data_IF_858322976170
#
_entry.id   IF_858322976170
#
_cell.length_a   1.000
_cell.length_b   1.000
_cell.length_c   1.000
_cell.angle_alpha   90.00
_cell.angle_beta   90.00
_cell.angle_gamma   90.00
#
_symmetry.space_group_name_H-M   'P 1'
#
loop_
_entity.id
_entity.type
_entity.pdbx_description
1 polymer ?
#
# COMPACT_ATOMS: atom_id res chain seq x y z
N UNK A 1 -18.49 -81.12 15.69
CA UNK A 1 -19.85 -82.28 15.45
C UNK A 1 -19.74 -83.51 16.43
N UNK A 2 -20.81 -83.57 16.76
CA UNK A 2 -20.89 -84.67 18.10
C UNK A 2 -20.75 -85.98 16.93
N UNK A 3 -19.74 -86.66 17.50
CA UNK A 3 -20.03 -88.14 16.87
C UNK A 3 -20.60 -89.27 17.61
N UNK A 4 -21.68 -89.31 17.84
CA UNK A 4 -22.51 -90.61 18.73
C UNK A 4 -22.24 -91.74 18.04
N UNK A 5 -21.21 -92.72 19.29
CA UNK A 5 -21.47 -94.22 18.78
C UNK A 5 -21.97 -94.96 19.51
N UNK A 6 -22.94 -95.65 19.54
CA UNK A 6 -23.97 -96.31 20.12
C UNK A 6 -23.59 -98.09 20.23
N UNK A 7 -22.82 -98.71 21.48
CA UNK A 7 -22.29 -100.37 21.71
C UNK A 7 -22.64 -100.47 22.57
N UNK A 8 -23.03 -101.63 23.27
CA UNK A 8 -23.86 -102.34 23.95
C UNK A 8 -24.43 -101.72 25.26
N UNK A 9 -25.43 -100.85 25.23
CA UNK A 9 -26.59 -100.24 25.23
C UNK A 9 -26.46 -99.08 26.49
N UNK A 10 -25.13 -98.38 26.33
CA UNK A 10 -25.13 -96.68 26.06
C UNK A 10 -24.63 -96.01 25.30
N UNK A 11 -25.66 -94.85 24.51
CA UNK A 11 -25.41 -94.20 23.52
C UNK A 11 -24.28 -92.94 24.63
N UNK A 12 -22.97 -92.69 24.23
CA UNK A 12 -21.94 -91.77 24.70
C UNK A 12 -21.73 -90.77 23.26
N UNK A 13 -22.45 -89.79 23.59
CA UNK A 13 -22.04 -88.14 22.61
C UNK A 13 -21.16 -87.32 22.72
N UNK A 14 -20.02 -88.05 22.02
CA UNK A 14 -18.31 -87.06 22.31
C UNK A 14 -18.66 -85.53 21.83
N UNK A 15 -18.16 -84.70 22.64
CA UNK A 15 -18.12 -83.42 21.59
C UNK A 15 -16.74 -83.23 21.39
N UNK A 16 -16.06 -82.96 19.69
CA UNK A 16 -15.53 -83.11 19.31
C UNK A 16 -14.99 -81.42 19.02
N UNK A 17 -14.04 -81.25 19.44
CA UNK A 17 -13.89 -79.76 19.60
C UNK A 17 -13.13 -79.31 17.98
N UNK A 18 -13.62 -77.97 17.26
CA UNK A 18 -12.99 -77.79 16.24
C UNK A 18 -11.31 -76.83 16.23
N UNK A 19 -11.30 -76.74 15.46
CA UNK A 19 -10.28 -75.54 15.21
C UNK A 19 -9.97 -74.89 16.54
N UNK A 20 -9.19 -74.27 17.19
CA UNK A 20 -8.65 -73.51 18.38
C UNK A 20 -9.93 -72.97 19.49
N UNK A 21 -10.65 -74.71 19.98
CA UNK A 21 -10.95 -75.11 20.57
C UNK A 21 -10.77 -76.07 21.27
N UNK A 22 -10.56 -76.15 22.65
CA UNK A 22 -10.83 -76.89 23.93
C UNK A 22 -11.81 -77.36 24.74
N UNK A 23 -11.71 -78.84 24.53
CA UNK A 23 -13.12 -79.34 25.54
C UNK A 23 -12.46 -79.88 26.72
N UNK A 24 -13.08 -79.73 27.96
CA UNK A 24 -12.47 -80.60 28.73
C UNK A 24 -13.66 -81.27 29.57
N UNK A 25 -13.64 -82.09 30.63
CA UNK A 25 -14.47 -82.50 31.28
C UNK A 25 -15.34 -83.58 30.30
N UNK A 26 -16.16 -84.78 31.10
CA UNK A 26 -16.98 -85.61 30.10
C UNK A 26 -18.26 -85.80 30.14
N UNK A 27 -18.97 -84.68 30.31
CA UNK A 27 -20.15 -84.21 29.57
C UNK A 27 -20.94 -84.99 30.67
N UNK A 28 -20.65 -85.19 31.91
CA UNK A 28 -21.44 -85.94 33.19
C UNK A 28 -22.06 -85.05 34.21
N UNK A 29 -23.40 -84.97 34.89
CA UNK A 29 -23.42 -84.27 35.72
C UNK A 29 -22.45 -83.83 36.92
N UNK A 30 -21.33 -84.66 37.36
CA UNK A 30 -20.25 -84.74 38.11
C UNK A 30 -18.71 -84.07 37.28
N UNK A 31 -19.00 -83.61 36.10
CA UNK A 31 -18.17 -83.51 35.15
C UNK A 31 -18.50 -83.05 33.72
N UNK A 32 -18.78 -81.65 33.86
CA UNK A 32 -19.84 -81.18 32.87
C UNK A 32 -18.70 -80.84 31.91
N UNK A 33 -18.77 -80.20 30.39
CA UNK A 33 -17.99 -80.54 29.26
C UNK A 33 -17.14 -78.47 29.66
N UNK A 34 -16.25 -78.00 29.53
CA UNK A 34 -15.97 -77.08 29.86
C UNK A 34 -15.42 -76.65 28.24
N UNK A 35 -15.81 -75.84 27.45
CA UNK A 35 -15.40 -75.70 26.12
C UNK A 35 -14.42 -74.21 26.02
N UNK A 36 -13.49 -74.58 26.11
CA UNK A 36 -12.87 -72.55 25.62
C UNK A 36 -12.33 -72.54 24.47
N UNK A 37 -12.45 -71.25 23.68
CA UNK A 37 -11.59 -71.05 22.70
C UNK A 37 -10.68 -69.81 22.83
N UNK A 38 -9.41 -70.46 22.28
CA UNK A 38 -8.37 -69.25 22.20
C UNK A 38 -8.34 -68.85 20.42
N UNK A 39 -8.47 -67.87 20.42
CA UNK A 39 -8.34 -66.86 19.40
C UNK A 39 -6.36 -66.46 19.11
N UNK A 40 -5.85 -67.35 18.91
CA UNK A 40 -4.25 -66.89 18.50
C UNK A 40 -4.37 -65.33 17.79
N UNK A 41 -3.59 -64.67 18.10
CA UNK A 41 -3.17 -63.16 17.55
C UNK A 41 -3.07 -63.91 15.58
N UNK A 42 -2.48 -64.30 15.88
CA UNK A 42 -1.50 -64.74 14.54
C UNK A 42 -2.72 -64.69 13.34
N UNK A 43 -3.84 -65.66 14.09
CA UNK A 43 -5.42 -65.67 13.30
C UNK A 43 -6.25 -64.51 12.87
N UNK A 44 -5.97 -63.53 13.90
CA UNK A 44 -6.58 -62.56 13.58
C UNK A 44 -5.97 -61.55 12.69
N UNK A 45 -4.97 -62.02 12.76
CA UNK A 45 -3.50 -60.77 11.95
C UNK A 45 -4.19 -61.26 9.98
N UNK A 46 -4.17 -62.13 10.07
CA UNK A 46 -4.39 -62.74 8.69
C UNK A 46 -6.26 -61.44 7.92
N UNK A 47 -6.88 -61.18 8.86
CA UNK A 47 -8.21 -60.51 8.83
C UNK A 47 -7.97 -58.99 8.59
N UNK A 48 -6.49 -58.42 9.35
CA UNK A 48 -6.45 -57.13 9.34
C UNK A 48 -5.55 -56.33 8.06
N UNK A 49 -5.71 -55.98 7.04
CA UNK A 49 -5.59 -55.49 6.14
C UNK A 49 -5.99 -53.88 6.32
N UNK A 50 -4.36 -53.60 6.25
CA UNK A 50 -4.04 -51.84 6.18
C UNK A 50 -3.66 -51.13 4.80
N UNK A 51 -3.70 -50.42 4.58
CA UNK A 51 -2.93 -49.42 3.41
C UNK A 51 -1.29 -48.95 3.76
N UNK A 52 -0.36 -48.14 3.13
CA UNK A 52 0.60 -47.36 3.70
C UNK A 52 0.79 -46.57 4.32
N UNK A 53 -0.62 -46.10 5.31
CA UNK A 53 -0.70 -45.31 6.35
C UNK A 53 -0.47 -46.28 7.75
N UNK A 54 -0.86 -47.52 7.69
CA UNK A 54 -0.27 -47.98 8.82
C UNK A 54 0.87 -48.85 9.25
N UNK A 55 1.93 -48.85 10.25
CA UNK A 55 2.63 -49.87 10.26
C UNK A 55 2.25 -50.72 11.44
N UNK A 56 2.87 -52.21 11.58
CA UNK A 56 2.43 -53.12 12.79
C UNK A 56 3.80 -53.54 12.73
N UNK A 57 4.13 -53.95 14.22
CA UNK A 57 5.52 -54.69 14.93
C UNK A 57 5.08 -55.47 14.90
N UNK A 58 5.47 -57.02 14.56
CA UNK A 58 5.20 -58.18 14.51
C UNK A 58 5.34 -58.28 15.93
N UNK A 59 6.90 -58.32 16.74
CA UNK A 59 7.11 -58.73 17.72
C UNK A 59 6.35 -58.22 18.81
N UNK A 60 5.74 -57.08 19.18
CA UNK A 60 4.84 -56.82 20.24
C UNK A 60 3.40 -56.77 19.73
N UNK A 61 2.91 -56.49 18.87
CA UNK A 61 1.56 -56.82 18.22
C UNK A 61 0.98 -55.57 18.18
N UNK A 62 1.89 -54.55 18.31
CA UNK A 62 0.93 -52.89 18.22
C UNK A 62 0.90 -52.64 16.67
N UNK A 63 -0.33 -52.19 16.37
CA UNK A 63 -0.76 -51.40 15.31
C UNK A 63 -0.79 -50.07 16.03
N UNK A 64 0.49 -49.20 14.77
CA UNK A 64 0.40 -47.27 14.53
C UNK A 64 0.23 -46.68 13.23
N UNK A 65 0.13 -45.49 13.41
CA UNK A 65 -0.35 -45.08 12.53
C UNK A 65 1.45 -44.59 11.64
N UNK A 66 1.35 -44.80 9.84
CA UNK A 66 2.55 -44.99 9.68
C UNK A 66 2.99 -43.36 8.97
N UNK A 67 3.95 -42.84 9.78
CA UNK A 67 3.84 -41.15 9.24
C UNK A 67 5.31 -41.01 8.20
N UNK A 68 4.67 -40.34 7.08
CA UNK A 68 5.26 -40.15 6.26
C UNK A 68 6.52 -39.10 6.21
N UNK A 69 7.96 -39.55 6.44
CA UNK A 69 9.03 -38.96 6.02
C UNK A 69 9.28 -37.68 5.06
N UNK A 70 8.41 -37.46 4.52
CA UNK A 70 8.85 -36.63 3.20
C UNK A 70 8.64 -35.31 3.69
N UNK A 71 9.30 -34.09 2.88
CA UNK A 71 9.36 -32.94 3.33
C UNK A 71 8.08 -32.42 3.37
N UNK A 72 7.87 -31.33 4.22
CA UNK A 72 6.38 -30.76 4.07
C UNK A 72 4.92 -32.17 5.02
N UNK A 73 5.21 -32.85 5.37
CA UNK A 73 4.84 -33.85 6.61
C UNK A 73 4.73 -32.53 7.40
N UNK A 74 3.70 -32.69 8.06
CA UNK A 74 3.47 -32.31 9.97
C UNK A 74 2.50 -33.04 10.57
N UNK A 75 2.55 -34.20 10.24
CA UNK A 75 1.27 -34.64 11.26
C UNK A 75 2.53 -35.58 12.43
N UNK A 76 2.12 -35.22 13.70
CA UNK A 76 3.12 -35.86 14.62
C UNK A 76 1.89 -36.67 15.23
N UNK A 77 3.11 -37.68 16.26
CA UNK A 77 2.09 -37.97 17.66
C UNK A 77 2.33 -37.18 19.14
N UNK A 78 0.99 -36.63 19.19
CA UNK A 78 0.38 -36.52 20.40
C UNK A 78 1.49 -36.39 21.58
N UNK A 79 1.46 -36.20 23.31
CA UNK A 79 1.96 -36.76 24.10
C UNK A 79 0.38 -37.66 24.84
N UNK A 80 -0.18 -37.72 24.16
CA UNK A 80 -1.54 -38.58 24.62
C UNK A 80 -1.69 -39.60 23.37
N UNK A 81 -0.49 -40.22 22.63
CA UNK A 81 -0.75 -40.99 21.63
C UNK A 81 -1.53 -40.57 20.03
N UNK A 82 -2.18 -39.57 20.50
CA UNK A 82 -2.68 -39.25 19.28
C UNK A 82 -2.07 -38.67 18.12
N UNK A 83 -2.56 -38.69 16.85
CA UNK A 83 -1.97 -38.22 15.73
C UNK A 83 -2.74 -35.94 16.17
N UNK A 84 -1.82 -35.43 15.41
CA UNK A 84 -1.77 -33.79 15.74
C UNK A 84 -1.33 -33.52 14.55
N UNK A 85 -1.34 -32.05 13.95
CA UNK A 85 -0.44 -31.23 13.61
C UNK A 85 -0.22 -30.57 14.22
N UNK A 86 1.13 -30.11 14.41
CA UNK A 86 1.17 -28.86 15.48
C UNK A 86 1.15 -27.68 14.78
N UNK A 87 0.45 -26.75 15.83
CA UNK A 87 0.51 -25.60 15.44
C UNK A 87 1.64 -24.77 14.96
N UNK A 88 1.38 -24.18 13.67
CA UNK A 88 2.70 -23.70 12.90
C UNK A 88 3.58 -24.55 12.64
N UNK A 89 3.09 -25.99 11.85
CA UNK A 89 3.94 -26.74 11.34
C UNK A 89 3.98 -26.49 9.75
N UNK A 90 3.12 -25.84 9.72
CA UNK A 90 3.22 -25.49 7.73
C UNK A 90 3.79 -23.59 8.01
N UNK A 91 4.94 -24.21 7.98
CA UNK A 91 5.74 -22.68 8.24
C UNK A 91 5.39 -22.32 7.14
N UNK A 92 4.11 -20.89 7.18
CA UNK A 92 4.10 -19.94 6.00
C UNK A 92 5.17 -19.37 5.80
N UNK A 93 6.00 -19.22 4.62
CA UNK A 93 7.31 -18.30 4.01
C UNK A 93 6.28 -17.12 3.98
N UNK A 94 6.19 -15.98 4.96
CA UNK A 94 5.44 -15.00 4.94
C UNK A 94 6.61 -13.86 4.13
N UNK A 95 5.64 -13.48 3.05
CA UNK A 95 6.50 -12.20 2.20
C UNK A 95 6.29 -11.24 3.03
N UNK A 96 7.03 -9.84 2.13
CA UNK A 96 6.61 -8.95 2.78
C UNK A 96 5.36 -7.99 3.00
N UNK A 97 5.31 -7.65 4.38
CA UNK A 97 4.46 -6.61 4.62
C UNK A 97 2.97 -7.80 5.03
N UNK A 98 3.32 -9.11 5.22
CA UNK A 98 2.95 -10.00 6.25
C UNK A 98 3.30 -10.63 7.63
N UNK A 99 2.56 -10.33 8.65
CA UNK A 99 3.19 -10.91 9.94
C UNK A 99 2.25 -12.41 10.22
N UNK A 100 2.20 -13.06 11.12
CA UNK A 100 2.55 -14.00 11.74
C UNK A 100 2.84 -15.46 10.79
N UNK A 101 2.90 -16.75 11.39
CA UNK A 101 2.95 -18.09 11.33
C UNK A 101 2.31 -18.88 10.47
N UNK A 102 1.17 -18.20 10.34
CA UNK A 102 0.07 -19.32 10.14
C UNK A 102 -0.30 -20.66 11.35
N UNK A 103 -0.40 -20.13 12.23
CA UNK A 103 -0.68 -20.33 13.47
C UNK A 103 -2.28 -20.25 13.60
N UNK A 104 -3.17 -20.48 14.39
CA UNK A 104 -4.25 -20.39 15.08
C UNK A 104 -3.62 -19.28 15.78
N UNK A 105 -2.32 -19.30 16.92
CA UNK A 105 -2.29 -18.18 17.29
C UNK A 105 -1.75 -16.91 16.93
N UNK A 106 -0.77 -16.66 15.98
CA UNK A 106 -0.12 -15.90 14.89
C UNK A 106 -0.76 -16.54 13.45
N UNK A 107 -2.30 -16.30 13.15
CA UNK A 107 -2.60 -15.88 11.65
C UNK A 107 -1.86 -15.37 10.80
N UNK A 108 -1.78 -15.93 9.41
CA UNK A 108 -1.06 -14.81 8.48
C UNK A 108 -1.66 -13.61 8.37
N UNK A 109 -1.53 -12.26 8.80
CA UNK A 109 -2.54 -11.16 8.28
C UNK A 109 -0.98 -10.17 7.45
N UNK A 110 -1.72 -9.25 6.40
CA UNK A 110 -1.06 -7.75 6.43
C UNK A 110 -1.29 -7.09 7.76
N UNK A 111 0.17 -6.93 7.83
CA UNK A 111 0.55 -5.37 8.62
C UNK A 111 0.31 -3.77 8.25
N UNK A 112 -1.06 -3.81 8.32
CA UNK A 112 -1.52 -2.61 7.87
C UNK A 112 -1.75 -1.86 9.05
N UNK A 113 -1.84 -0.24 8.71
CA UNK A 113 -1.87 0.87 9.74
C UNK A 113 -3.64 1.02 10.16
N UNK A 114 -4.14 1.92 10.36
CA UNK A 114 -5.57 2.49 10.08
C UNK A 114 -5.51 3.26 9.37
N UNK A 115 -6.52 3.56 7.93
CA UNK A 115 -6.99 4.41 7.34
C UNK A 115 -7.23 6.06 8.42
N UNK A 116 -6.15 6.59 8.20
CA UNK A 116 -7.06 8.01 9.10
C UNK A 116 -7.68 8.90 8.48
N UNK A 117 -7.82 8.82 7.14
CA UNK A 117 -8.86 9.57 6.45
C UNK A 117 -10.31 9.72 5.96
N UNK A 118 -11.09 10.63 6.53
CA UNK A 118 -12.92 10.44 6.50
C UNK A 118 -13.47 9.96 5.37
N UNK A 119 -12.49 9.87 3.80
CA UNK A 119 -12.51 8.81 2.78
C UNK A 119 -12.60 8.16 2.58
N UNK A 120 -13.16 7.03 1.65
CA UNK A 120 -13.04 5.06 1.62
C UNK A 120 -12.08 4.87 1.26
N UNK A 121 -11.25 4.45 1.73
CA UNK A 121 -9.80 3.34 1.45
C UNK A 121 -10.12 2.73 -0.07
N UNK A 122 -11.42 2.40 -0.41
CA UNK A 122 -11.62 1.54 -1.21
C UNK A 122 -11.42 2.07 -2.54
N UNK A 123 -11.84 3.17 -2.30
CA UNK A 123 -12.14 4.45 -3.28
C UNK A 123 -10.76 5.21 -3.36
N UNK A 124 -10.36 5.89 -2.59
CA UNK A 124 -9.24 6.58 -2.43
C UNK A 124 -7.20 5.75 -2.38
N UNK A 125 -7.41 4.59 -2.32
CA UNK A 125 -6.24 4.36 -1.71
C UNK A 125 -5.21 3.84 -2.74
N UNK A 126 -3.89 4.56 -2.78
CA UNK A 126 -3.11 4.21 -3.28
C UNK A 126 -2.49 2.71 -3.22
N UNK A 127 -1.34 3.00 -4.31
CA UNK A 127 -0.37 1.46 -4.60
C UNK A 127 0.04 0.98 -3.05
N UNK A 128 0.01 0.16 -2.65
CA UNK A 128 1.29 -0.32 -1.22
C UNK A 128 2.50 -1.43 -1.78
N UNK A 129 3.52 -1.14 -1.85
CA UNK A 129 4.42 -1.60 -2.39
C UNK A 129 5.44 -1.88 -1.49
N UNK A 130 6.02 -3.40 -1.66
CA UNK A 130 6.96 -3.63 -0.92
C UNK A 130 8.65 -3.11 -0.67
N UNK A 131 9.19 -2.71 0.24
CA UNK A 131 10.89 -2.60 0.40
C UNK A 131 11.64 -3.54 0.25
N UNK A 132 12.83 -2.99 -0.03
CA UNK A 132 14.04 -3.92 0.41
C UNK A 132 14.39 -4.72 1.52
N UNK A 133 13.26 -3.88 2.75
CA UNK A 133 13.39 -4.32 3.96
C UNK A 133 12.33 -5.41 4.38
N UNK A 134 11.42 -5.37 3.26
CA UNK A 134 9.96 -6.44 4.07
C UNK A 134 9.19 -5.40 4.35
N UNK A 135 8.97 -4.08 4.25
CA UNK A 135 7.94 -3.02 4.92
C UNK A 135 7.07 -2.59 3.42
N UNK A 136 5.45 -2.67 3.86
CA UNK A 136 4.67 -1.87 3.41
C UNK A 136 4.70 -0.46 2.96
N UNK A 137 5.26 0.24 2.26
CA UNK A 137 4.75 1.32 1.91
C UNK A 137 4.06 2.15 1.22
N UNK A 138 3.31 3.35 1.20
CA UNK A 138 2.29 3.36 0.21
C UNK A 138 3.14 4.37 -0.91
N UNK A 139 2.64 5.15 -1.84
CA UNK A 139 3.08 5.98 -2.73
C UNK A 139 3.30 7.50 -1.51
N UNK A 140 4.17 8.45 -2.41
CA UNK A 140 5.11 9.10 -1.65
C UNK A 140 3.54 10.36 -1.43
N UNK A 141 4.01 10.89 -0.28
CA UNK A 141 2.90 11.82 0.23
C UNK A 141 2.81 13.32 -0.65
N UNK A 142 2.03 13.96 -0.88
CA UNK A 142 1.70 14.88 -1.73
C UNK A 142 2.65 16.17 -1.00
N UNK A 143 3.05 16.48 -1.98
CA UNK A 143 4.02 17.63 -1.50
C UNK A 143 3.65 19.46 -2.42
N UNK A 144 3.75 20.21 -1.04
CA UNK A 144 3.17 21.70 -1.85
C UNK A 144 4.60 22.57 -1.49
N UNK A 145 5.14 23.41 -2.43
CA UNK A 145 6.56 23.95 -2.17
C UNK A 145 5.86 25.46 -2.95
N UNK A 146 6.43 26.58 -2.05
CA UNK A 146 6.34 27.83 -2.37
C UNK A 146 8.20 28.62 -2.58
N UNK A 147 7.88 28.87 -3.25
CA UNK A 147 9.28 30.32 -3.89
C UNK A 147 8.62 31.55 -4.21
N UNK A 148 9.17 32.28 -3.78
CA UNK A 148 8.93 33.92 -4.55
C UNK A 148 10.56 34.58 -4.73
N UNK A 149 10.08 35.55 -5.89
CA UNK A 149 10.80 36.43 -6.60
C UNK A 149 10.83 37.79 -6.37
N UNK A 150 10.97 38.67 -5.58
CA UNK A 150 10.92 40.38 -5.80
C UNK A 150 11.83 40.96 -6.00
N UNK A 151 11.75 42.46 -6.63
CA UNK A 151 12.35 42.63 -6.91
C UNK A 151 12.01 44.26 -7.63
N UNK A 152 12.47 45.49 -6.65
CA UNK A 152 12.03 46.61 -7.13
C UNK A 152 13.29 47.63 -7.57
N UNK A 153 12.98 47.99 -8.54
CA UNK A 153 13.94 48.40 -10.08
C UNK A 153 13.31 50.52 -9.62
N UNK A 154 14.46 50.62 -9.42
CA UNK A 154 14.66 52.36 -9.98
C UNK A 154 14.73 52.96 -10.91
N UNK A 155 14.19 54.28 -11.50
CA UNK A 155 14.58 54.36 -12.60
C UNK A 155 14.48 55.90 -12.74
N UNK A 156 15.32 56.51 -13.38
CA UNK A 156 16.11 57.94 -13.62
C UNK A 156 14.50 59.00 -14.19
N UNK A 157 13.49 58.44 -13.33
CA UNK A 157 12.30 59.79 -14.57
C UNK A 157 11.78 59.47 -15.56
N UNK A 158 11.92 58.10 -16.27
CA UNK A 158 11.93 58.10 -17.53
C UNK A 158 9.85 58.57 -18.01
N UNK A 159 10.43 58.48 -19.09
CA UNK A 159 8.85 59.07 -19.98
C UNK A 159 8.34 57.59 -20.21
N UNK A 160 6.79 57.80 -20.18
CA UNK A 160 6.22 56.90 -20.02
C UNK A 160 6.07 56.53 -22.31
N UNK A 161 6.14 55.71 -22.73
CA UNK A 161 5.50 55.18 -23.71
C UNK A 161 4.46 55.94 -24.47
N UNK A 162 4.80 56.76 -25.27
CA UNK A 162 2.87 56.98 -26.04
C UNK A 162 2.79 55.17 -26.74
N UNK A 163 3.22 54.92 -27.22
CA UNK A 163 2.85 53.39 -28.23
C UNK A 163 2.74 52.26 -26.85
N UNK A 164 1.32 51.80 -27.14
CA UNK A 164 0.83 50.39 -26.05
C UNK A 164 2.16 49.44 -26.49
N UNK A 165 1.76 48.85 -25.14
CA UNK A 165 2.42 47.87 -25.25
C UNK A 165 4.16 47.44 -25.42
N UNK A 166 4.42 48.69 -25.38
CA UNK A 166 6.08 49.19 -25.50
C UNK A 166 6.49 48.33 -24.16
N UNK A 167 7.54 47.63 -24.47
CA UNK A 167 8.10 46.55 -23.42
C UNK A 167 9.54 47.64 -22.47
N UNK A 168 9.49 47.68 -21.16
CA UNK A 168 10.60 48.64 -20.43
C UNK A 168 11.41 47.44 -19.86
N UNK A 169 10.96 46.56 -19.26
CA UNK A 169 11.35 45.79 -18.54
C UNK A 169 11.28 44.04 -18.81
N UNK A 170 12.18 43.11 -18.41
CA UNK A 170 11.68 41.67 -18.04
C UNK A 170 12.15 41.21 -16.48
N UNK A 171 11.53 40.70 -16.05
CA UNK A 171 11.61 40.22 -15.00
C UNK A 171 11.94 38.77 -14.72
N UNK A 172 13.18 38.14 -14.48
CA UNK A 172 12.97 36.49 -14.40
C UNK A 172 13.07 36.11 -13.44
N UNK A 173 12.23 34.75 -12.98
CA UNK A 173 12.55 33.89 -11.86
C UNK A 173 12.65 32.40 -12.54
N UNK A 174 13.41 31.61 -11.60
CA UNK A 174 13.64 30.39 -11.70
C UNK A 174 13.24 29.49 -11.03
N UNK A 175 12.27 28.67 -11.11
CA UNK A 175 11.61 27.62 -10.13
C UNK A 175 12.02 26.33 -10.68
N UNK A 176 12.66 25.76 -9.32
CA UNK A 176 13.29 23.87 -9.55
C UNK A 176 11.96 23.55 -8.48
N UNK A 177 11.30 22.25 -9.20
CA UNK A 177 10.56 21.21 -8.59
C UNK A 177 11.41 20.48 -7.61
N UNK A 178 11.34 20.71 -6.48
CA UNK A 178 12.09 20.73 -5.50
C UNK A 178 11.27 18.50 -4.79
N UNK A 179 10.58 17.92 -5.37
CA UNK A 179 10.04 17.00 -5.64
C UNK A 179 11.26 15.92 -6.46
N UNK A 180 11.45 14.87 -5.71
CA UNK A 180 12.32 14.34 -6.77
C UNK A 180 11.62 12.77 -7.68
N UNK A 181 10.82 12.93 -7.46
CA UNK A 181 9.68 11.72 -7.26
C UNK A 181 8.82 11.61 -8.09
N UNK A 182 8.14 13.22 -7.93
CA UNK A 182 6.69 13.50 -8.75
C UNK A 182 6.79 14.98 -9.64
N UNK A 183 5.99 14.87 -11.16
CA UNK A 183 6.07 15.80 -11.65
C UNK A 183 5.08 16.96 -11.08
N UNK A 184 5.62 18.32 -11.13
CA UNK A 184 4.22 19.44 -10.29
C UNK A 184 3.90 20.23 -11.31
N UNK A 185 2.74 20.50 -10.88
CA UNK A 185 1.78 21.66 -11.23
C UNK A 185 2.35 22.88 -10.86
N UNK A 186 2.44 23.96 -11.79
CA UNK A 186 3.32 24.91 -11.22
C UNK A 186 2.24 26.07 -11.42
N UNK A 187 1.60 26.46 -10.20
CA UNK A 187 0.65 28.16 -10.70
C UNK A 187 2.06 29.53 -10.16
N UNK A 188 1.91 30.29 -11.02
CA UNK A 188 2.44 31.61 -10.56
C UNK A 188 1.60 32.24 -10.83
N UNK A 189 1.93 33.33 -9.55
CA UNK A 189 1.08 34.36 -9.34
C UNK A 189 2.37 35.79 -9.70
N UNK A 190 1.72 36.53 -10.55
CA UNK A 190 2.79 38.15 -10.55
C UNK A 190 1.98 39.05 -10.62
N UNK A 191 2.62 39.82 -9.79
CA UNK A 191 2.58 41.00 -8.87
C UNK A 191 3.10 42.33 -9.72
N UNK A 192 2.71 42.81 -10.23
CA UNK A 192 3.42 44.66 -10.80
C UNK A 192 2.53 45.98 -10.16
N UNK A 193 3.42 46.05 -9.97
CA UNK A 193 3.58 48.02 -9.09
C UNK A 193 4.36 48.22 -9.90
N UNK A 194 4.11 49.79 -10.69
CA UNK A 194 4.34 51.16 -11.41
C UNK A 194 3.89 52.34 -10.61
N UNK A 195 5.21 53.14 -10.45
CA UNK A 195 4.88 54.41 -10.02
C UNK A 195 5.17 55.51 -11.38
N UNK A 196 3.48 56.08 -11.27
CA UNK A 196 3.88 57.28 -12.20
C UNK A 196 3.97 58.48 -11.64
N UNK A 197 4.92 59.62 -12.40
CA UNK A 197 4.20 60.28 -12.09
C UNK A 197 3.67 61.31 -13.42
N UNK A 198 2.32 61.94 -12.99
CA UNK A 198 1.56 62.57 -13.95
C UNK A 198 1.40 64.06 -13.76
N UNK A 199 1.72 65.11 -14.73
CA UNK A 199 1.47 66.02 -14.88
C UNK A 199 0.33 66.51 -15.11
N UNK A 200 -0.57 67.90 -14.71
CA UNK A 200 -1.95 67.30 -14.86
C UNK A 200 -2.33 67.62 -16.47
N UNK A 201 -3.16 66.93 -17.14
CA UNK A 201 -3.66 66.48 -18.31
C UNK A 201 -2.71 65.51 -18.97
N UNK A 202 -1.83 65.00 -18.06
CA UNK A 202 -0.83 63.55 -17.92
C UNK A 202 -1.88 62.33 -17.81
N UNK A 203 -1.45 61.21 -18.95
CA UNK A 203 -2.27 59.43 -18.52
C UNK A 203 -1.06 58.32 -19.06
N UNK A 204 -1.08 57.45 -18.45
CA UNK A 204 -0.41 56.48 -18.21
C UNK A 204 -1.11 55.10 -18.35
N UNK A 205 -0.37 53.96 -19.02
CA UNK A 205 -0.84 52.37 -18.06
C UNK A 205 0.41 51.91 -18.24
N UNK A 206 0.09 51.04 -17.53
CA UNK A 206 0.65 49.37 -17.88
C UNK A 206 0.21 48.49 -17.84
N UNK A 207 0.59 47.25 -18.41
CA UNK A 207 0.42 46.02 -18.79
C UNK A 207 1.50 44.71 -18.64
N UNK A 208 1.13 43.28 -18.65
CA UNK A 208 1.26 42.32 -18.13
C UNK A 208 1.27 41.29 -19.37
N UNK A 209 2.29 41.55 -19.81
CA UNK A 209 2.63 40.47 -21.01
C UNK A 209 1.58 40.71 -22.52
N UNK A 210 1.26 42.08 -22.37
CA UNK A 210 0.78 42.82 -23.21
C UNK A 210 -0.92 43.25 -23.19
N UNK A 211 -1.32 42.39 -21.98
CA UNK A 211 -2.60 43.30 -21.48
C UNK A 211 -3.11 43.74 -20.78
N UNK A 212 -3.69 45.15 -20.91
CA UNK A 212 -3.66 46.46 -19.85
C UNK A 212 -3.94 46.13 -18.79
N UNK A 213 -2.96 46.23 -17.56
CA UNK A 213 -4.00 46.33 -16.17
C UNK A 213 -4.29 47.16 -15.52
N UNK A 214 -3.53 48.30 -15.79
CA UNK A 214 -4.10 49.64 -15.55
C UNK A 214 -3.89 50.74 -16.24
N UNK A 215 -4.92 51.68 -16.42
CA UNK A 215 -4.71 53.19 -17.23
C UNK A 215 -5.49 54.27 -15.92
N UNK A 216 -4.31 55.33 -15.97
CA UNK A 216 -4.77 56.12 -15.21
C UNK A 216 -4.53 57.63 -15.85
N UNK A 217 -5.56 58.40 -16.03
CA UNK A 217 -5.40 59.97 -16.91
C UNK A 217 -5.51 61.14 -15.69
N UNK A 218 -4.30 61.83 -15.25
CA UNK A 218 -4.52 62.95 -14.57
C UNK A 218 -5.98 63.99 -15.53
N UNK A 219 -7.23 64.42 -14.43
CA UNK A 219 -8.11 65.17 -15.19
C UNK A 219 -7.64 66.35 -14.26
N UNK A 220 -6.87 66.23 -13.34
CA UNK A 220 -7.13 67.40 -12.35
C UNK A 220 -6.11 68.43 -12.91
N UNK A 221 -5.56 69.55 -12.15
CA UNK A 221 -5.03 70.89 -12.57
C UNK A 221 -3.52 70.76 -11.88
N UNK A 222 -3.44 69.76 -11.19
CA UNK A 222 -1.79 69.15 -10.42
C UNK A 222 -1.05 68.30 -10.66
N UNK A 223 0.10 68.11 -10.56
CA UNK A 223 0.67 66.98 -10.48
C UNK A 223 0.21 65.61 -9.49
N UNK A 224 0.20 64.76 -10.16
CA UNK A 224 0.13 63.58 -9.13
C UNK A 224 1.49 62.78 -8.73
N UNK A 225 2.30 62.78 -8.27
CA UNK A 225 3.57 62.52 -8.09
C UNK A 225 3.36 60.67 -7.39
N UNK A 226 4.27 59.83 -7.69
CA UNK A 226 4.48 58.54 -7.61
C UNK A 226 3.16 57.83 -6.92
N UNK A 227 2.05 58.16 -8.03
CA UNK A 227 1.09 57.04 -7.88
C UNK A 227 0.86 55.69 -8.68
N UNK A 228 0.18 54.98 -7.58
CA UNK A 228 0.57 53.74 -8.04
C UNK A 228 -0.69 52.63 -7.66
N UNK A 229 -0.55 51.64 -8.25
CA UNK A 229 -1.75 50.44 -7.89
C UNK A 229 -0.75 48.83 -8.06
N UNK A 230 -1.15 48.12 -7.28
CA UNK A 230 -0.87 47.08 -7.65
C UNK A 230 -1.75 46.16 -8.40
N UNK A 231 -1.30 45.75 -9.31
CA UNK A 231 -2.19 44.59 -9.73
C UNK A 231 -1.73 43.14 -10.31
N UNK A 232 -2.70 41.76 -10.05
CA UNK A 232 -1.56 40.39 -9.90
C UNK A 232 -2.45 39.66 -11.24
N UNK A 233 -2.13 38.74 -11.35
CA UNK A 233 -2.37 37.45 -12.32
C UNK A 233 -2.13 36.24 -11.83
N UNK A 234 -3.11 35.48 -11.80
CA UNK A 234 -2.74 33.80 -11.44
C UNK A 234 -2.40 33.48 -12.61
N UNK A 235 -1.76 32.55 -12.72
CA UNK A 235 -1.18 31.67 -14.37
C UNK A 235 -0.88 30.64 -14.20
N UNK A 236 -1.18 28.89 -14.70
CA UNK A 236 -1.04 28.16 -14.60
C UNK A 236 0.21 28.29 -16.00
N UNK A 237 1.79 28.29 -15.19
CA UNK A 237 2.89 27.87 -15.30
C UNK A 237 3.37 26.96 -16.55
N UNK A 238 3.03 26.25 -15.62
CA UNK A 238 3.18 23.90 -16.35
C UNK A 238 2.23 23.33 -15.90
N UNK A 239 1.73 22.64 -16.64
CA UNK A 239 0.50 21.49 -16.22
C UNK A 239 1.51 20.17 -15.50
N UNK A 240 2.71 20.06 -15.68
CA UNK A 240 3.72 18.90 -15.61
C UNK A 240 5.07 19.52 -15.83
N UNK A 241 5.65 19.58 -14.36
CA UNK A 241 7.16 20.25 -14.40
C UNK A 241 7.42 18.92 -14.03
N UNK A 242 8.66 18.39 -14.94
CA UNK A 242 9.25 16.77 -14.73
C UNK A 242 10.03 17.05 -13.01
N UNK A 243 10.29 16.05 -12.15
CA UNK A 243 11.28 15.89 -10.85
C UNK A 243 12.82 16.48 -11.14
N UNK A 244 13.06 17.37 -10.38
CA UNK A 244 14.48 17.91 -10.60
C UNK A 244 14.30 19.34 -11.69
N UNK A 245 13.24 19.25 -12.63
CA UNK A 245 13.29 19.98 -13.41
C UNK A 245 13.07 21.61 -13.13
N UNK A 246 13.54 22.39 -13.75
CA UNK A 246 13.62 23.59 -13.52
C UNK A 246 13.02 24.74 -14.67
N UNK A 247 11.86 24.99 -14.31
CA UNK A 247 10.58 26.02 -15.12
C UNK A 247 11.66 27.96 -14.86
N UNK A 248 11.93 28.10 -16.16
CA UNK A 248 12.10 29.62 -16.01
C UNK A 248 10.53 30.84 -16.78
N UNK A 249 10.28 31.28 -15.69
CA UNK A 249 9.70 32.79 -15.74
C UNK A 249 9.77 33.93 -16.40
N UNK A 250 9.46 33.76 -17.35
CA UNK A 250 10.03 35.90 -17.86
C UNK A 250 8.71 36.25 -17.79
N UNK A 251 8.41 37.42 -17.01
CA UNK A 251 7.73 38.23 -16.59
C UNK A 251 7.77 39.67 -17.05
N UNK A 252 7.56 40.09 -18.45
CA UNK A 252 7.40 41.57 -19.28
C UNK A 252 6.56 42.59 -18.51
N UNK A 253 7.15 43.30 -18.52
CA UNK A 253 6.34 45.11 -18.18
C UNK A 253 6.54 46.03 -19.43
N UNK A 254 5.68 46.18 -19.76
CA UNK A 254 5.19 46.90 -21.36
C UNK A 254 4.31 48.55 -20.16
N UNK A 255 4.89 49.50 -21.41
CA UNK A 255 3.51 50.50 -20.55
C UNK A 255 3.49 50.88 -21.88
N UNK A 256 2.68 52.10 -21.59
CA UNK A 256 2.28 52.87 -22.93
C UNK A 256 1.40 53.70 -22.91
N UNK A 257 0.72 54.48 -23.75
CA UNK A 257 -0.94 55.52 -23.38
C UNK A 257 0.34 56.58 -22.96
N UNK A 258 1.54 56.99 -22.94
CA UNK A 258 2.13 58.34 -22.12
C UNK A 258 1.58 59.20 -22.80
N UNK A 259 0.77 59.88 -22.39
CA UNK A 259 0.44 61.00 -22.77
C UNK A 259 0.67 62.50 -21.63
N UNK A 260 0.62 63.94 -22.43
CA UNK A 260 0.77 64.79 -21.20
C UNK A 260 2.64 65.13 -20.16
N UNK A 261 3.31 64.20 -20.79
CA UNK A 261 4.72 64.50 -20.27
C UNK A 261 4.98 63.79 -19.19
N UNK A 262 3.83 61.91 -18.77
CA UNK A 262 3.73 61.01 -17.86
C UNK A 262 4.87 60.38 -18.05
N UNK A 263 5.94 60.38 -16.98
CA UNK A 263 6.67 59.46 -16.29
C UNK A 263 6.86 58.78 -15.54
N UNK A 264 7.66 57.50 -15.41
CA UNK A 264 7.71 56.81 -14.08
C UNK A 264 9.00 56.53 -13.52
N UNK A 265 9.18 56.25 -12.37
CA UNK A 265 10.66 56.30 -11.57
C UNK A 265 10.76 54.89 -10.69
N UNK A 266 9.67 53.77 -10.95
CA UNK A 266 9.67 52.61 -10.24
C UNK A 266 8.71 51.75 -11.02
N UNK A 267 9.79 50.28 -11.00
CA UNK A 267 8.62 48.99 -11.16
C UNK A 267 8.90 48.20 -9.86
N UNK A 268 8.49 47.52 -9.55
CA UNK A 268 8.23 46.63 -8.05
C UNK A 268 7.32 45.11 -9.01
N UNK A 269 8.39 44.14 -9.04
CA UNK A 269 7.79 43.15 -9.18
C UNK A 269 7.51 41.90 -7.76
N UNK A 270 6.25 41.21 -7.64
CA UNK A 270 6.70 39.64 -7.51
C UNK A 270 6.07 38.56 -8.02
N UNK A 271 7.30 37.69 -8.47
CA UNK A 271 7.01 36.65 -9.02
C UNK A 271 6.72 35.40 -8.23
N UNK A 272 5.58 34.99 -7.40
CA UNK A 272 5.28 33.76 -6.95
C UNK A 272 4.96 32.57 -7.06
N UNK A 273 5.50 31.39 -7.18
CA UNK A 273 5.51 30.17 -7.46
C UNK A 273 4.85 29.24 -6.49
N UNK A 274 3.82 28.70 -6.80
CA UNK A 274 3.38 27.51 -5.97
C UNK A 274 3.23 26.03 -6.86
N UNK A 275 3.77 25.17 -6.51
CA UNK A 275 4.55 23.87 -7.26
C UNK A 275 3.75 23.01 -6.02
N UNK A 276 2.83 22.12 -6.50
CA UNK A 276 1.83 21.30 -6.17
C UNK A 276 2.33 19.66 -6.64
N UNK A 277 3.46 18.87 -6.15
CA UNK A 277 3.69 17.10 -6.84
C UNK A 277 2.56 16.91 -6.15
N UNK A 278 1.43 15.79 -6.47
CA UNK A 278 0.81 15.11 -6.11
C UNK A 278 0.89 13.77 -6.49
#
# INVERSE_FOLDING_TARGET
MARCGCGGGLCNCSVVAGDNVTISGSGSAANPYVVSSEVPCETVRACLSAGDGIDFDQSTGVISADLSDQAGNNIAFGPDGGLFVPTGAATVSVGCGLTGDGSGSAPVTANTGDWPYPCSVDTLGGVVACDSNGVLRSEPRGKVSYRSFTENREYNNLTVPSAQNTRVATFTAQFTNPDTCRPALVLTERELDVSFNLPAGAAAAYDQDTDEMYYLKNTGSSSMTSVHTQTTKLLQQSASLAPGATLTVNFNVTLGRGAGGARYNRIQVAIRALMISL
#
